data_IF_804071733643
#
_entry.id   IF_804071733643
#
_cell.length_a   1.000
_cell.length_b   1.000
_cell.length_c   1.000
_cell.angle_alpha   90.00
_cell.angle_beta   90.00
_cell.angle_gamma   90.00
#
_symmetry.space_group_name_H-M   'P 1'
#
loop_
_entity.id
_entity.type
_entity.pdbx_description
1 polymer ?
#
# COMPACT_ATOMS: atom_id res chain seq x y z
N UNK A 1 3.63 -17.06 -23.32
CA UNK A 1 2.45 -16.39 -22.48
C UNK A 1 2.85 -16.63 -20.61
N UNK A 2 4.01 -16.69 -20.10
CA UNK A 2 4.36 -17.21 -18.81
C UNK A 2 4.41 -15.71 -17.90
N UNK A 3 4.82 -15.03 -18.21
CA UNK A 3 4.45 -13.70 -16.91
C UNK A 3 2.94 -12.90 -16.87
N UNK A 4 1.99 -13.09 -17.77
CA UNK A 4 0.56 -12.83 -18.01
C UNK A 4 -0.28 -13.35 -16.93
N UNK A 5 -0.60 -14.70 -16.95
CA UNK A 5 -1.10 -15.75 -15.82
C UNK A 5 -1.13 -14.91 -14.29
N UNK A 6 -0.08 -14.70 -13.51
CA UNK A 6 0.44 -14.69 -12.43
C UNK A 6 -0.26 -13.19 -12.27
N UNK A 7 -0.30 -12.41 -12.95
CA UNK A 7 -0.73 -10.98 -13.30
C UNK A 7 -2.40 -11.07 -13.20
N UNK A 8 -2.97 -11.84 -14.10
CA UNK A 8 -4.30 -12.26 -13.99
C UNK A 8 -4.68 -12.53 -13.11
N UNK A 9 -4.38 -13.42 -12.15
CA UNK A 9 -4.56 -13.63 -10.74
C UNK A 9 -4.62 -12.84 -9.86
N UNK A 10 -3.62 -11.97 -9.77
CA UNK A 10 -3.66 -10.67 -8.48
C UNK A 10 -4.34 -9.47 -9.27
N UNK A 11 -5.53 -9.22 -10.17
CA UNK A 11 -6.28 -8.34 -11.08
C UNK A 11 -7.62 -9.22 -10.36
N UNK A 12 -8.15 -10.48 -10.50
CA UNK A 12 -9.05 -11.14 -10.08
C UNK A 12 -9.21 -11.06 -8.91
N UNK A 13 -7.88 -11.03 -8.11
CA UNK A 13 -8.09 -11.14 -6.40
C UNK A 13 -8.49 -9.15 -6.38
N UNK A 14 -7.76 -8.38 -6.81
CA UNK A 14 -8.04 -7.00 -6.39
C UNK A 14 -9.58 -6.74 -7.28
N UNK A 15 -10.02 -7.10 -8.31
CA UNK A 15 -11.20 -7.15 -8.50
C UNK A 15 -12.56 -7.70 -7.82
N UNK A 16 -12.21 -8.59 -7.14
CA UNK A 16 -13.32 -9.74 -7.11
C UNK A 16 -14.81 -8.80 -6.38
N UNK A 17 -15.70 -9.74 -6.63
CA UNK A 17 -17.34 -8.93 -6.26
C UNK A 17 -17.36 -9.24 -4.33
N UNK A 18 -16.36 -9.94 -3.97
CA UNK A 18 -16.19 -10.13 -2.72
C UNK A 18 -14.73 -9.86 -1.90
N UNK A 19 -15.37 -8.52 -1.15
CA UNK A 19 -13.91 -8.03 -1.13
C UNK A 19 -12.66 -8.78 -0.45
N UNK A 20 -11.80 -9.32 -0.87
CA UNK A 20 -10.83 -10.11 0.03
C UNK A 20 -10.33 -9.25 1.15
N UNK A 21 -9.30 -10.34 2.06
CA UNK A 21 -9.25 -9.00 3.73
C UNK A 21 -8.09 -8.53 2.43
N UNK A 22 -7.65 -7.31 2.75
CA UNK A 22 -6.10 -6.62 2.71
C UNK A 22 -4.74 -7.42 2.69
N UNK A 23 -4.93 -7.82 3.89
CA UNK A 23 -3.77 -8.62 3.75
C UNK A 23 -3.81 -10.03 2.61
N UNK A 24 -4.50 -10.93 2.12
CA UNK A 24 -5.05 -11.97 0.89
C UNK A 24 -4.33 -10.82 -0.14
N UNK A 25 -4.86 -9.60 -0.94
CA UNK A 25 -4.60 -9.26 -1.97
C UNK A 25 -2.70 -8.85 -1.82
N UNK A 26 -2.41 -8.48 -0.54
CA UNK A 26 -1.11 -8.36 -0.39
C UNK A 26 0.16 -9.46 -1.08
N UNK A 27 -0.55 -10.52 -0.22
CA UNK A 27 0.24 -12.12 -0.47
C UNK A 27 -0.05 -12.34 -1.92
N UNK A 28 -0.95 -11.87 -2.12
CA UNK A 28 -1.15 -12.43 -3.65
C UNK A 28 -0.45 -11.53 -4.55
N UNK A 29 -0.31 -10.49 -4.35
CA UNK A 29 0.62 -8.77 -4.94
C UNK A 29 2.05 -9.75 -4.67
N UNK A 30 2.58 -10.36 -3.58
CA UNK A 30 4.20 -10.70 -3.58
C UNK A 30 4.58 -11.96 -4.17
N UNK A 31 3.11 -12.68 -4.18
CA UNK A 31 3.09 -14.15 -5.04
C UNK A 31 3.27 -14.01 -6.19
N UNK A 32 2.56 -12.67 -6.82
CA UNK A 32 2.63 -12.65 -8.21
C UNK A 32 3.96 -11.72 -8.92
N UNK A 33 4.84 -11.16 -8.18
CA UNK A 33 5.98 -10.64 -8.13
C UNK A 33 7.14 -11.54 -8.08
N UNK A 34 7.08 -12.71 -7.26
CA UNK A 34 8.28 -13.63 -7.24
C UNK A 34 7.72 -14.89 -8.49
N UNK A 35 6.41 -14.95 -9.47
CA UNK A 35 6.30 -15.56 -9.89
C UNK A 35 6.60 -14.67 -11.06
N UNK A 36 6.84 -13.27 -11.42
CA UNK A 36 7.09 -12.86 -13.22
C UNK A 36 8.95 -12.89 -12.88
N UNK A 37 9.31 -12.66 -11.67
CA UNK A 37 10.81 -12.75 -11.46
C UNK A 37 10.86 -14.20 -12.03
N UNK A 38 10.64 -15.59 -11.64
CA UNK A 38 10.52 -16.56 -12.05
C UNK A 38 10.32 -16.91 -13.02
N UNK A 39 9.03 -16.56 -13.62
CA UNK A 39 8.70 -16.78 -14.78
C UNK A 39 9.63 -15.78 -16.40
N UNK A 40 10.33 -15.00 -15.85
CA UNK A 40 11.25 -14.01 -16.53
C UNK A 40 12.82 -13.95 -16.25
N UNK A 41 12.88 -15.26 -15.34
CA UNK A 41 14.84 -14.97 -14.86
C UNK A 41 15.81 -15.50 -15.98
N UNK A 42 15.58 -15.51 -17.09
CA UNK A 42 16.48 -15.36 -17.96
C UNK A 42 16.47 -14.52 -18.94
N UNK A 43 15.60 -13.65 -18.77
CA UNK A 43 14.97 -11.89 -19.28
C UNK A 43 15.13 -10.58 -18.49
N UNK A 44 16.29 -10.28 -17.66
CA UNK A 44 16.16 -9.39 -16.43
C UNK A 44 16.27 -7.93 -16.87
N UNK A 45 16.36 -8.01 -18.35
CA UNK A 45 15.99 -6.66 -18.35
C UNK A 45 14.26 -6.05 -18.79
N UNK A 46 13.53 -7.30 -18.93
CA UNK A 46 12.36 -7.34 -19.58
C UNK A 46 11.45 -7.63 -17.72
N UNK A 47 11.95 -8.41 -17.27
CA UNK A 47 11.73 -8.24 -15.96
C UNK A 47 11.00 -6.73 -14.83
N UNK A 48 12.25 -5.83 -15.24
CA UNK A 48 12.29 -4.48 -14.94
C UNK A 48 11.17 -3.68 -15.24
N UNK A 49 10.52 -3.98 -16.60
CA UNK A 49 9.58 -3.18 -17.09
C UNK A 49 8.65 -3.49 -17.32
N UNK A 50 8.60 -5.41 -17.00
CA UNK A 50 7.25 -5.65 -17.08
C UNK A 50 6.48 -5.51 -15.26
N UNK A 51 7.76 -5.02 -14.03
CA UNK A 51 7.32 -5.11 -13.06
C UNK A 51 7.09 -3.87 -12.24
N UNK A 52 7.51 -2.76 -13.09
CA UNK A 52 7.17 -1.15 -13.25
C UNK A 52 5.95 -1.11 -13.70
N UNK A 53 5.35 -1.86 -14.61
CA UNK A 53 4.12 -1.20 -15.05
C UNK A 53 3.30 -2.19 -14.57
N UNK A 54 3.16 -3.14 -13.89
CA UNK A 54 2.57 -4.02 -12.81
C UNK A 54 2.36 -3.30 -11.36
N UNK A 55 3.50 -2.21 -10.53
CA UNK A 55 3.83 -1.61 -9.86
C UNK A 55 2.95 -0.35 -9.86
N UNK A 56 2.82 0.52 -11.22
CA UNK A 56 1.95 1.70 -12.07
C UNK A 56 1.03 1.64 -11.41
N UNK A 57 0.48 0.45 -11.72
CA UNK A 57 -1.16 -0.09 -12.02
C UNK A 57 -1.56 -0.67 -10.58
N UNK A 58 -1.00 -1.13 -9.48
CA UNK A 58 -1.32 -1.06 -8.49
C UNK A 58 -0.79 0.42 -7.64
N UNK A 59 -0.22 1.19 -7.44
CA UNK A 59 -0.21 2.05 -6.71
C UNK A 59 -1.39 3.64 -6.62
N UNK A 60 -2.14 3.11 -7.87
CA UNK A 60 -3.49 3.67 -8.42
C UNK A 60 -4.69 3.01 -7.33
N UNK A 61 -4.36 1.91 -6.98
CA UNK A 61 -5.60 1.32 -6.10
C UNK A 61 -5.77 1.73 -4.77
N UNK A 62 -7.38 2.31 -4.78
CA UNK A 62 -7.92 2.32 -2.77
C UNK A 62 -7.60 1.73 -2.04
N UNK A 63 -7.87 0.30 -2.45
CA UNK A 63 -7.78 -1.03 -1.35
C UNK A 63 -6.24 -0.55 -0.87
N UNK A 64 -5.08 -0.44 -1.46
CA UNK A 64 -3.75 -0.58 -1.13
C UNK A 64 -3.58 0.62 -0.24
N UNK A 65 -3.80 1.78 -1.03
CA UNK A 65 -3.66 2.89 0.15
C UNK A 65 -4.30 2.80 1.31
N UNK A 66 -5.78 1.86 1.77
CA UNK A 66 -6.78 1.75 2.69
C UNK A 66 -5.57 0.81 3.50
N UNK A 67 -5.24 -0.19 3.07
CA UNK A 67 -4.24 -1.05 3.69
C UNK A 67 -3.06 -0.37 4.84
N UNK A 68 -2.05 0.07 3.43
CA UNK A 68 -1.01 1.40 3.89
C UNK A 68 -1.60 2.13 5.38
N UNK A 69 -2.35 3.15 4.84
CA UNK A 69 -3.14 3.83 5.97
C UNK A 69 -3.18 2.84 7.17
N UNK A 70 -3.95 1.47 7.32
CA UNK A 70 -4.22 0.72 8.59
C UNK A 70 -2.75 0.07 8.74
N UNK A 71 -1.63 -0.12 7.89
CA UNK A 71 -0.39 -0.24 8.70
C UNK A 71 -0.02 1.06 9.64
N UNK A 72 -0.08 1.87 9.22
CA UNK A 72 0.62 3.08 10.16
C UNK A 72 -0.66 3.17 11.28
N UNK A 73 -1.88 2.86 10.98
CA UNK A 73 -2.34 3.03 12.03
C UNK A 73 -2.32 1.82 13.41
N UNK A 74 -1.32 0.78 12.71
CA UNK A 74 -0.95 -0.35 13.89
C UNK A 74 -0.13 -0.06 14.48
N UNK A 75 0.02 0.26 16.00
CA UNK A 75 0.96 0.93 16.47
C UNK A 75 2.39 -0.27 16.44
N UNK A 76 2.11 -1.57 16.54
CA UNK A 76 3.10 -2.35 17.04
C UNK A 76 3.70 -2.62 15.56
N UNK A 77 3.05 -2.61 14.07
CA UNK A 77 3.48 -2.93 12.77
C UNK A 77 4.18 -1.98 12.36
N UNK A 78 3.34 -0.44 12.63
CA UNK A 78 4.13 0.78 12.02
C UNK A 78 5.79 1.07 13.12
N UNK A 79 5.91 0.74 14.39
CA UNK A 79 6.87 1.13 15.32
C UNK A 79 7.93 0.40 14.75
N UNK A 80 7.86 -1.41 14.25
CA UNK A 80 8.69 -2.34 13.49
C UNK A 80 9.23 -1.54 12.60
N UNK A 81 7.94 -1.25 11.53
CA UNK A 81 8.97 -0.26 10.48
C UNK A 81 9.29 0.82 10.14
N UNK A 82 9.01 1.81 10.97
CA UNK A 82 9.86 2.72 11.58
C UNK A 82 11.67 2.38 12.39
N UNK A 83 11.80 1.45 12.99
CA UNK A 83 13.01 1.05 13.20
C UNK A 83 13.95 0.57 11.67
N UNK A 84 13.14 -0.26 11.50
CA UNK A 84 13.57 -0.89 10.07
C UNK A 84 13.98 -0.07 8.78
N UNK A 85 13.07 0.47 8.80
CA UNK A 85 12.79 1.53 7.15
C UNK A 85 12.17 2.75 6.90
N UNK A 86 12.85 3.86 7.87
CA UNK A 86 12.53 5.04 7.50
C UNK A 86 11.72 5.98 6.78
N UNK A 87 12.01 5.40 5.19
CA UNK A 87 11.58 6.14 3.86
C UNK A 87 9.91 5.07 3.94
N UNK A 88 9.85 3.94 4.23
CA UNK A 88 8.70 2.86 4.11
C UNK A 88 7.72 3.95 5.07
N UNK A 89 7.95 4.25 6.27
CA UNK A 89 7.30 4.51 7.58
C UNK A 89 7.01 5.77 7.26
N UNK A 90 7.90 7.05 6.54
CA UNK A 90 7.41 8.25 6.01
C UNK A 90 6.54 8.20 4.38
N UNK A 91 6.36 7.06 4.12
CA UNK A 91 5.88 6.94 2.78
C UNK A 91 3.91 6.22 3.12
N UNK A 92 4.10 5.75 4.52
CA UNK A 92 2.90 4.75 4.75
C UNK A 92 2.09 6.50 5.50
N UNK A 93 2.94 7.10 5.96
CA UNK A 93 2.13 8.14 6.50
C UNK A 93 1.78 9.42 5.55
N UNK A 94 2.40 9.45 4.09
CA UNK A 94 1.89 10.31 3.07
C UNK A 94 0.72 9.37 2.59
N UNK A 95 0.47 8.26 3.06
CA UNK A 95 -0.73 7.37 2.15
C UNK A 95 -1.63 7.44 3.01
N UNK A 96 -1.65 7.37 4.12
CA UNK A 96 -2.83 7.99 5.67
C UNK A 96 -2.84 9.47 5.39
N UNK A 97 -2.28 10.50 4.90
CA UNK A 97 -3.17 11.79 4.69
C UNK A 97 -3.62 12.30 3.52
N UNK A 98 -3.35 11.04 2.54
CA UNK A 98 -4.02 11.10 1.26
C UNK A 98 -5.09 10.14 1.18
N UNK A 99 -5.40 9.78 2.20
CA UNK A 99 -6.91 9.02 1.97
C UNK A 99 -8.35 9.71 2.38
N UNK A 100 -8.43 11.12 2.96
CA UNK A 100 -9.32 11.59 3.09
C UNK A 100 -9.58 12.26 2.20
N UNK A 101 -8.83 12.73 0.99
CA UNK A 101 -9.24 13.25 -0.28
C UNK A 101 -9.94 12.53 -1.15
N UNK A 102 -9.42 11.14 -0.85
CA UNK A 102 -10.54 10.24 -1.86
C UNK A 102 -11.63 10.01 -0.86
N UNK A 103 -11.81 9.69 0.86
CA UNK A 103 -13.47 9.42 0.93
C UNK A 103 -13.99 10.81 1.38
N UNK A 104 -13.90 12.03 1.54
CA UNK A 104 -14.66 12.58 1.70
C UNK A 104 -15.08 13.46 0.45
N UNK A 105 -16.12 13.98 0.25
CA UNK A 105 -16.51 14.91 -0.98
C UNK A 105 -16.21 16.35 -0.99
N UNK A 106 -16.76 16.86 0.66
CA UNK A 106 -16.56 17.96 0.83
C UNK A 106 -15.27 18.77 1.49
N UNK A 107 -14.83 19.98 1.08
CA UNK A 107 -13.03 20.11 0.88
C UNK A 107 -12.79 20.47 2.64
N UNK A 108 -14.19 21.04 3.08
CA UNK A 108 -13.98 21.77 4.93
C UNK A 108 -14.03 20.84 5.26
N UNK A 109 -14.95 19.39 5.46
CA UNK A 109 -14.66 18.21 5.85
C UNK A 109 -13.09 17.84 6.28
N UNK A 110 -12.84 17.84 4.86
CA UNK A 110 -11.43 17.12 4.26
C UNK A 110 -10.49 17.91 5.07
N UNK A 111 -10.12 19.23 5.47
CA UNK A 111 -9.47 19.86 6.18
C UNK A 111 -9.40 19.42 7.71
N UNK A 112 -10.90 19.76 8.16
CA UNK A 112 -11.20 19.38 9.23
C UNK A 112 -10.36 17.81 10.11
N UNK A 113 -10.92 17.25 8.97
CA UNK A 113 -9.77 15.64 9.23
C UNK A 113 -8.60 15.99 9.32
N UNK A 114 -7.85 16.70 8.30
CA UNK A 114 -6.72 16.28 7.83
C UNK A 114 -5.83 17.06 9.19
N UNK A 115 -6.27 18.15 9.71
CA UNK A 115 -5.87 19.41 10.87
C UNK A 115 -6.16 17.97 12.02
N UNK A 116 -7.14 17.23 12.14
CA UNK A 116 -7.18 16.47 13.21
C UNK A 116 -6.18 15.03 13.68
N UNK A 117 -6.14 14.79 12.55
CA UNK A 117 -5.14 13.43 11.98
C UNK A 117 -3.92 13.90 12.23
N UNK A 118 -2.84 15.03 11.64
CA UNK A 118 -1.89 15.73 12.51
C UNK A 118 -1.27 15.73 13.51
N UNK A 119 -2.55 16.60 14.65
CA UNK A 119 -2.22 16.29 15.77
C UNK A 119 -2.24 15.23 16.38
N UNK A 120 -3.15 14.35 16.21
CA UNK A 120 -3.14 13.19 16.61
C UNK A 120 -1.90 11.94 16.82
N UNK A 121 -1.24 12.49 15.75
CA UNK A 121 -0.01 11.25 15.02
C UNK A 121 1.28 12.32 15.81
N UNK A 122 1.38 13.57 15.99
CA UNK A 122 2.12 14.30 16.80
C UNK A 122 2.09 13.64 17.95
N UNK A 123 0.99 13.44 19.03
CA UNK A 123 1.02 12.93 20.20
C UNK A 123 1.08 11.64 20.40
N UNK A 124 0.79 10.87 19.66
CA UNK A 124 1.50 9.87 19.70
C UNK A 124 3.43 9.54 19.59
N UNK A 125 3.37 10.24 18.86
CA UNK A 125 4.76 9.81 18.53
C UNK A 125 5.41 10.77 19.63
N UNK A 126 4.90 11.69 20.74
CA UNK A 126 5.48 12.40 21.35
C UNK A 126 5.55 11.74 22.83
N UNK A 127 4.47 10.62 23.03
CA UNK A 127 4.11 9.63 24.14
C UNK A 127 4.81 8.47 24.40
N UNK A 128 5.50 8.15 23.02
CA UNK A 128 6.83 7.11 23.27
C UNK A 128 7.76 7.30 23.03
N UNK A 129 8.56 8.89 23.25
CA UNK A 129 9.63 9.44 23.53
C UNK A 129 9.98 9.79 25.09
N UNK A 130 9.46 8.85 26.01
CA UNK A 130 9.50 8.80 27.37
C UNK A 130 9.34 7.16 27.65
#
# INVERSE_FOLDING_TARGET
MRASQPILIALRIADGDETPAAHEIMAAMDTTKDSIKNALKEKPQVISEVLEHFERRWDNQIEQKLYEAALFLNPGKFFAIMETDKRKATRLRSIFNDIPWKMVRDDDEQDKISKLMTMKSQRVIASQSH
#
